data_IF_575470932219
#
_entry.id   IF_575470932219
#
_cell.length_a   1.000
_cell.length_b   1.000
_cell.length_c   1.000
_cell.angle_alpha   90.00
_cell.angle_beta   90.00
_cell.angle_gamma   90.00
#
_symmetry.space_group_name_H-M   'P 1'
#
loop_
_entity.id
_entity.type
_entity.pdbx_description
1 polymer ?
#
# COMPACT_ATOMS: atom_id res chain seq x y z
N UNK A 1 4.52 -25.12 8.02
CA UNK A 1 5.09 -26.65 8.48
C UNK A 1 6.20 -27.21 7.82
N UNK A 2 7.07 -26.38 7.16
CA UNK A 2 8.72 -27.11 6.86
C UNK A 2 9.66 -26.27 7.96
N UNK A 3 9.37 -25.34 8.49
CA UNK A 3 10.43 -24.85 9.42
C UNK A 3 10.42 -25.75 10.74
N UNK A 4 9.44 -26.74 11.28
CA UNK A 4 9.35 -27.16 12.64
C UNK A 4 10.08 -28.62 11.94
N UNK A 5 9.96 -29.10 10.84
CA UNK A 5 10.34 -30.27 10.60
C UNK A 5 12.41 -29.93 10.37
N UNK A 6 13.03 -28.98 10.37
CA UNK A 6 14.27 -28.94 10.20
C UNK A 6 14.62 -28.46 11.56
N UNK A 7 13.65 -27.70 12.10
CA UNK A 7 14.28 -27.73 13.71
C UNK A 7 14.35 -28.66 14.42
N UNK A 8 13.23 -29.89 14.39
CA UNK A 8 13.32 -31.25 15.10
C UNK A 8 14.54 -32.42 14.51
N UNK A 9 15.32 -31.83 13.55
CA UNK A 9 16.35 -32.75 13.01
C UNK A 9 17.18 -32.28 13.64
N UNK A 10 17.62 -31.37 13.27
CA UNK A 10 18.77 -30.34 14.30
C UNK A 10 19.06 -30.42 15.90
N UNK A 11 17.77 -30.43 16.43
CA UNK A 11 17.31 -31.23 17.95
C UNK A 11 17.54 -32.59 17.92
N UNK A 12 17.72 -33.53 17.23
CA UNK A 12 18.01 -34.76 17.08
C UNK A 12 19.72 -35.06 17.05
N UNK A 13 20.34 -33.80 16.29
CA UNK A 13 21.71 -34.39 16.71
C UNK A 13 22.03 -33.66 17.90
N UNK A 14 21.61 -32.61 18.56
CA UNK A 14 22.13 -31.85 19.56
C UNK A 14 22.16 -33.27 20.77
N UNK A 15 21.34 -34.75 20.50
CA UNK A 15 20.59 -35.55 21.33
C UNK A 15 21.59 -36.54 21.69
N UNK A 16 22.51 -37.07 20.20
CA UNK A 16 23.68 -37.78 20.00
C UNK A 16 25.08 -37.39 20.74
N UNK A 17 25.31 -35.66 20.35
CA UNK A 17 26.21 -35.51 20.56
C UNK A 17 26.22 -35.48 22.56
N UNK A 18 25.31 -35.66 22.76
CA UNK A 18 25.03 -35.96 24.49
C UNK A 18 25.72 -37.42 25.28
N UNK A 19 25.11 -38.27 24.05
CA UNK A 19 25.45 -39.62 24.14
C UNK A 19 27.02 -39.69 24.11
N UNK A 20 28.06 -39.37 23.42
CA UNK A 20 28.91 -39.97 23.07
C UNK A 20 30.29 -39.31 24.21
N UNK A 21 30.49 -38.55 25.04
CA UNK A 21 31.05 -37.52 25.83
C UNK A 21 31.55 -38.53 27.13
N UNK A 22 31.23 -40.02 27.25
CA UNK A 22 31.51 -40.46 28.71
C UNK A 22 32.82 -41.82 28.02
N UNK A 23 33.78 -40.76 27.97
CA UNK A 23 35.54 -41.74 28.42
C UNK A 23 36.83 -40.81 27.87
N UNK A 24 37.46 -39.57 28.53
CA UNK A 24 38.55 -39.48 28.25
C UNK A 24 39.17 -38.56 29.00
N UNK A 25 40.31 -38.68 29.65
CA UNK A 25 41.18 -38.20 30.35
C UNK A 25 40.95 -36.42 30.50
N UNK A 26 40.82 -36.01 31.75
CA UNK A 26 40.16 -34.66 31.84
C UNK A 26 41.25 -33.79 31.37
N UNK A 27 41.92 -33.59 30.28
CA UNK A 27 42.61 -32.05 29.93
C UNK A 27 41.23 -30.71 30.16
N UNK A 28 42.48 -29.46 29.88
CA UNK A 28 41.12 -27.95 30.28
C UNK A 28 39.83 -28.19 29.05
N UNK A 29 40.42 -28.51 28.36
CA UNK A 29 39.55 -28.86 26.94
C UNK A 29 38.50 -29.60 26.75
N UNK A 30 38.75 -30.75 28.42
CA UNK A 30 37.37 -31.63 27.70
C UNK A 30 36.41 -31.24 28.90
N UNK A 31 37.23 -30.54 29.73
CA UNK A 31 36.32 -29.73 30.39
C UNK A 31 35.45 -28.37 30.19
N UNK A 32 36.13 -27.68 29.47
CA UNK A 32 35.75 -26.94 28.40
C UNK A 32 33.98 -27.34 27.76
N UNK A 33 34.45 -28.68 27.14
CA UNK A 33 33.76 -28.89 25.94
C UNK A 33 32.28 -29.75 26.53
N UNK A 34 32.92 -30.28 28.01
CA UNK A 34 31.74 -30.51 29.03
C UNK A 34 30.59 -29.46 29.44
N UNK A 35 31.01 -28.77 29.54
CA UNK A 35 30.76 -27.33 29.62
C UNK A 35 29.50 -27.01 28.66
N UNK A 36 30.33 -26.59 27.12
CA UNK A 36 29.87 -25.92 26.19
C UNK A 36 28.45 -27.15 26.04
N UNK A 37 28.75 -28.46 25.92
CA UNK A 37 28.11 -29.31 25.41
C UNK A 37 26.35 -29.58 26.64
N UNK A 38 26.63 -29.14 28.17
CA UNK A 38 26.19 -28.62 29.16
C UNK A 38 24.91 -27.31 28.52
N UNK A 39 25.84 -26.41 28.64
CA UNK A 39 24.83 -25.10 27.75
C UNK A 39 24.08 -25.21 26.57
N UNK A 40 24.56 -26.38 25.80
CA UNK A 40 23.82 -26.24 24.23
C UNK A 40 22.62 -27.17 25.12
N UNK A 41 22.59 -27.96 25.66
CA UNK A 41 21.15 -29.07 25.81
C UNK A 41 20.88 -28.28 26.85
N UNK A 42 20.71 -27.18 27.73
CA UNK A 42 19.98 -26.41 28.39
C UNK A 42 19.32 -25.22 27.23
N UNK A 43 20.30 -25.07 26.36
CA UNK A 43 19.42 -23.92 25.34
C UNK A 43 18.52 -24.74 24.45
N UNK A 44 19.21 -25.92 24.08
CA UNK A 44 17.74 -26.73 23.40
C UNK A 44 16.23 -27.00 24.29
N UNK A 45 17.01 -27.17 25.12
CA UNK A 45 15.49 -27.38 26.26
C UNK A 45 14.81 -26.22 26.46
N UNK A 46 15.34 -25.05 26.38
CA UNK A 46 14.52 -23.54 26.08
C UNK A 46 13.96 -23.61 25.11
N UNK A 47 14.82 -23.92 23.85
CA UNK A 47 13.89 -23.59 22.63
C UNK A 47 12.77 -24.73 22.39
N UNK A 48 12.99 -25.97 22.60
CA UNK A 48 12.05 -26.80 23.15
C UNK A 48 10.46 -26.49 23.84
N UNK A 49 10.84 -25.57 25.04
CA UNK A 49 9.53 -25.32 25.83
C UNK A 49 9.40 -23.43 24.97
N UNK A 50 9.64 -22.88 24.18
CA UNK A 50 9.73 -21.48 23.41
C UNK A 50 10.25 -21.17 24.28
N UNK A 51 11.72 -20.84 24.77
CA UNK A 51 12.00 -19.78 25.31
C UNK A 51 13.25 -19.23 24.29
N UNK A 52 12.74 -18.88 23.39
CA UNK A 52 13.46 -18.26 22.70
C UNK A 52 14.85 -17.46 22.70
N UNK A 53 14.64 -16.95 23.44
CA UNK A 53 15.79 -15.63 24.24
C UNK A 53 16.56 -16.84 24.74
N UNK A 54 16.04 -17.70 25.78
CA UNK A 54 16.99 -18.51 26.84
C UNK A 54 18.19 -19.38 25.63
N UNK A 55 17.20 -19.92 24.83
CA UNK A 55 17.60 -20.33 23.50
C UNK A 55 19.21 -19.93 22.91
N UNK A 56 18.65 -18.87 22.72
CA UNK A 56 19.54 -17.81 21.48
C UNK A 56 20.74 -17.66 22.42
N UNK A 57 20.44 -17.46 23.73
CA UNK A 57 21.66 -17.02 24.76
C UNK A 57 22.47 -18.01 24.65
N UNK A 58 22.17 -18.93 25.58
CA UNK A 58 22.86 -20.42 25.59
C UNK A 58 23.84 -20.95 24.29
N UNK A 59 23.08 -21.08 23.02
CA UNK A 59 23.72 -21.23 21.97
C UNK A 59 24.82 -20.34 21.89
N UNK A 60 24.44 -19.04 21.85
CA UNK A 60 25.72 -18.13 21.79
C UNK A 60 26.90 -17.77 22.70
N UNK A 61 26.68 -18.37 23.48
CA UNK A 61 27.75 -18.64 24.86
C UNK A 61 28.32 -20.18 24.67
N UNK A 62 27.36 -21.32 24.15
CA UNK A 62 27.96 -22.36 23.70
C UNK A 62 29.15 -22.43 22.21
N UNK A 63 29.00 -21.42 21.63
CA UNK A 63 29.67 -21.70 20.28
C UNK A 63 31.34 -21.13 20.18
N UNK A 64 31.55 -19.31 21.24
CA UNK A 64 33.14 -19.59 21.38
C UNK A 64 34.01 -20.96 21.89
N UNK A 65 33.58 -21.51 23.36
CA UNK A 65 34.21 -22.32 23.75
C UNK A 65 33.80 -23.89 23.08
N UNK A 66 32.70 -24.06 22.08
CA UNK A 66 32.78 -24.99 20.69
C UNK A 66 34.32 -25.04 20.13
N UNK A 67 34.48 -23.58 19.47
CA UNK A 67 35.34 -23.18 18.59
C UNK A 67 36.72 -23.09 19.27
N UNK A 68 36.91 -22.94 20.29
CA UNK A 68 38.20 -23.17 21.26
C UNK A 68 38.54 -24.27 21.52
N UNK A 69 37.83 -25.60 21.29
CA UNK A 69 38.07 -26.92 21.41
C UNK A 69 38.47 -28.09 20.28
N UNK A 70 38.91 -26.75 19.25
CA UNK A 70 38.95 -27.01 17.91
C UNK A 70 38.51 -28.32 17.27
N UNK A 71 39.01 -29.67 16.52
CA UNK A 71 38.13 -30.64 16.20
C UNK A 71 37.26 -31.20 17.36
N UNK A 72 37.53 -31.60 19.06
CA UNK A 72 36.56 -32.01 19.29
C UNK A 72 35.54 -31.02 19.29
N UNK A 73 35.21 -30.05 19.27
CA UNK A 73 34.16 -28.87 19.53
C UNK A 73 33.55 -28.36 17.76
N UNK A 74 34.40 -29.21 16.80
CA UNK A 74 33.69 -28.78 15.26
C UNK A 74 31.72 -29.20 15.44
N UNK A 75 31.57 -30.44 15.51
CA UNK A 75 30.18 -30.31 15.31
C UNK A 75 29.65 -29.16 16.29
N UNK A 76 29.46 -29.43 17.65
CA UNK A 76 29.00 -28.36 18.23
C UNK A 76 28.82 -26.88 17.63
N UNK A 77 29.79 -26.40 17.06
CA UNK A 77 30.26 -25.47 17.14
C UNK A 77 29.43 -25.05 15.42
N UNK A 78 29.33 -26.05 14.21
CA UNK A 78 28.64 -26.06 13.21
C UNK A 78 27.45 -26.24 13.78
N UNK A 79 26.62 -26.89 15.03
CA UNK A 79 25.11 -26.85 14.88
C UNK A 79 24.62 -25.49 15.53
N UNK A 80 25.90 -24.78 16.53
CA UNK A 80 25.22 -23.68 16.92
C UNK A 80 25.28 -22.71 15.66
N UNK A 81 26.25 -22.82 14.93
CA UNK A 81 26.12 -21.36 13.74
C UNK A 81 24.85 -22.11 12.67
N UNK A 82 24.05 -22.94 13.17
CA UNK A 82 23.27 -23.34 11.92
C UNK A 82 21.63 -22.80 12.82
N UNK A 83 21.44 -23.27 14.25
CA UNK A 83 20.83 -22.56 14.49
C UNK A 83 20.80 -21.18 15.32
N UNK A 84 21.27 -20.20 15.79
CA UNK A 84 21.62 -19.25 16.16
C UNK A 84 20.61 -18.41 15.18
N UNK A 85 20.76 -18.64 13.96
CA UNK A 85 20.45 -17.51 12.76
C UNK A 85 18.78 -18.05 12.83
N UNK A 86 18.46 -19.07 12.87
CA UNK A 86 17.13 -19.47 12.64
C UNK A 86 16.24 -19.20 14.05
N UNK A 87 17.28 -19.15 15.13
CA UNK A 87 16.29 -18.40 16.47
C UNK A 87 15.84 -17.00 16.17
N UNK A 88 16.93 -16.51 15.93
CA UNK A 88 16.86 -14.92 15.81
C UNK A 88 16.01 -14.51 14.30
N UNK A 89 15.57 -15.27 13.43
CA UNK A 89 14.61 -14.99 12.22
C UNK A 89 13.01 -15.55 12.39
N UNK A 90 13.22 -16.68 13.92
CA UNK A 90 11.72 -17.07 14.28
C UNK A 90 11.62 -16.04 15.32
N UNK A 91 12.09 -15.60 15.88
CA UNK A 91 12.02 -14.43 16.94
C UNK A 91 11.46 -13.15 16.39
N UNK A 92 12.17 -12.92 15.08
CA UNK A 92 11.70 -11.31 14.67
C UNK A 92 10.45 -11.92 13.83
N UNK A 93 10.03 -13.22 13.48
CA UNK A 93 8.60 -13.32 12.86
C UNK A 93 7.78 -13.77 14.25
N UNK A 94 8.20 -13.54 15.37
CA UNK A 94 7.10 -13.43 16.33
C UNK A 94 6.85 -12.07 16.86
N UNK A 95 7.79 -11.09 16.42
CA UNK A 95 7.75 -9.64 16.54
C UNK A 95 6.82 -8.78 15.25
N UNK A 96 6.27 -9.52 14.39
CA UNK A 96 5.60 -9.39 13.27
C UNK A 96 4.65 -9.66 13.61
N UNK A 97 4.11 -11.08 14.41
CA UNK A 97 2.73 -11.34 14.89
C UNK A 97 2.02 -9.80 16.00
N UNK A 98 3.31 -9.58 17.04
CA UNK A 98 2.99 -8.80 18.40
C UNK A 98 2.85 -7.19 17.73
N UNK A 99 3.07 -6.89 16.21
CA UNK A 99 3.30 -5.93 15.59
C UNK A 99 4.49 -5.03 15.93
N UNK A 100 5.72 -5.10 16.65
CA UNK A 100 6.58 -4.93 16.96
C UNK A 100 7.31 -4.68 15.49
N UNK A 101 7.23 -3.55 14.19
CA UNK A 101 7.79 -3.97 13.39
C UNK A 101 9.48 -3.53 13.54
N UNK A 102 9.51 -2.86 14.17
CA UNK A 102 10.90 -2.17 14.87
C UNK A 102 12.09 -3.32 15.42
N UNK A 103 11.16 -3.99 16.24
CA UNK A 103 12.12 -4.88 17.03
C UNK A 103 11.68 -6.57 15.62
N UNK A 104 10.70 -6.34 14.76
CA UNK A 104 10.80 -7.36 14.10
C UNK A 104 12.18 -7.09 12.68
N UNK A 105 12.47 -5.76 12.27
CA UNK A 105 13.55 -5.95 11.61
C UNK A 105 14.98 -5.93 11.94
N UNK A 106 14.83 -5.77 13.27
CA UNK A 106 16.45 -5.79 14.29
C UNK A 106 16.91 -6.89 14.15
N UNK A 107 15.80 -8.06 14.37
CA UNK A 107 15.99 -9.70 14.56
C UNK A 107 15.95 -9.93 13.48
N UNK A 108 15.29 -9.53 12.67
CA UNK A 108 15.21 -10.16 11.13
C UNK A 108 16.76 -9.69 10.41
N UNK A 109 17.13 -8.80 10.58
CA UNK A 109 18.48 -7.99 10.31
C UNK A 109 19.71 -8.97 10.66
N UNK A 110 19.02 -9.25 12.02
CA UNK A 110 20.85 -9.78 13.23
C UNK A 110 20.89 -11.48 12.65
N UNK A 111 19.71 -12.34 12.00
CA UNK A 111 19.34 -13.41 11.58
C UNK A 111 20.09 -13.38 9.88
N UNK A 112 20.10 -12.37 9.55
CA UNK A 112 21.10 -12.33 8.05
C UNK A 112 22.46 -11.87 8.28
N UNK A 113 22.78 -11.28 9.15
CA UNK A 113 24.14 -11.28 9.39
C UNK A 113 24.91 -12.61 10.08
N UNK A 114 24.10 -12.92 11.26
CA UNK A 114 24.54 -14.23 11.37
C UNK A 114 24.26 -15.47 10.79
N UNK A 115 23.82 -15.31 9.29
CA UNK A 115 23.42 -16.62 8.51
C UNK A 115 24.26 -16.58 7.34
N UNK A 116 24.96 -15.13 6.74
CA UNK A 116 25.78 -14.77 6.38
C UNK A 116 27.32 -15.26 6.56
N UNK A 117 27.68 -14.98 8.12
CA UNK A 117 28.46 -14.93 8.59
C UNK A 117 28.99 -16.44 8.93
N UNK A 118 27.73 -17.35 9.30
CA UNK A 118 27.92 -18.69 9.12
C UNK A 118 27.74 -19.79 8.39
N UNK A 119 27.62 -18.92 6.80
CA UNK A 119 27.32 -19.44 5.86
C UNK A 119 25.92 -20.29 5.42
N UNK A 120 24.67 -20.01 5.96
CA UNK A 120 23.75 -20.11 6.43
C UNK A 120 22.76 -19.54 4.80
N UNK A 121 22.56 -19.26 4.08
CA UNK A 121 22.33 -18.79 2.82
C UNK A 121 20.78 -18.75 2.63
N UNK A 122 20.19 -20.09 3.12
CA UNK A 122 18.58 -20.52 3.27
C UNK A 122 18.34 -19.36 4.18
N UNK A 123 18.75 -18.98 5.31
CA UNK A 123 18.13 -18.27 6.15
C UNK A 123 18.06 -16.81 5.70
N UNK A 124 19.18 -16.15 5.17
CA UNK A 124 19.33 -14.89 4.73
C UNK A 124 18.78 -14.79 3.73
N UNK A 125 18.39 -15.87 2.68
CA UNK A 125 17.36 -15.40 1.81
C UNK A 125 15.73 -15.69 2.13
N UNK A 126 15.65 -15.87 3.47
CA UNK A 126 14.38 -16.22 3.91
C UNK A 126 13.90 -14.67 4.64
N UNK A 127 15.17 -14.00 5.32
CA UNK A 127 15.33 -13.24 5.91
C UNK A 127 14.60 -11.42 4.85
N UNK A 128 15.78 -11.53 3.97
CA UNK A 128 15.73 -10.68 2.76
C UNK A 128 14.42 -10.73 2.06
N UNK A 129 13.54 -11.56 2.03
CA UNK A 129 12.60 -11.76 1.60
C UNK A 129 10.91 -11.27 2.80
N UNK A 130 11.84 -11.08 3.99
CA UNK A 130 10.42 -10.51 4.85
C UNK A 130 10.84 -9.08 5.24
N UNK A 131 12.16 -8.14 5.08
CA UNK A 131 12.67 -6.79 5.12
C UNK A 131 11.56 -6.42 4.08
N UNK A 132 10.81 -6.40 3.06
CA UNK A 132 9.91 -5.63 2.37
C UNK A 132 8.80 -5.55 2.91
N UNK A 133 8.13 -6.73 3.40
CA UNK A 133 6.55 -7.10 3.91
C UNK A 133 6.62 -6.28 5.47
N UNK A 134 7.89 -6.35 6.50
CA UNK A 134 8.02 -5.69 7.58
C UNK A 134 7.58 -4.25 7.19
N UNK A 135 8.25 -3.67 6.27
CA UNK A 135 8.68 -1.87 6.01
C UNK A 135 7.16 -1.96 5.46
N UNK A 136 6.76 -2.45 4.59
CA UNK A 136 4.96 -2.33 4.31
C UNK A 136 4.08 -2.08 5.66
N UNK A 137 4.05 -3.42 6.44
CA UNK A 137 3.55 -3.24 7.54
C UNK A 137 3.59 -2.77 8.78
N UNK A 138 4.97 -2.23 8.85
CA UNK A 138 4.94 -0.41 9.78
C UNK A 138 4.49 0.63 9.35
N UNK A 139 4.68 0.99 7.76
CA UNK A 139 3.82 2.41 7.03
C UNK A 139 2.74 1.71 7.03
N UNK A 140 1.94 0.90 7.10
CA UNK A 140 0.62 0.48 6.93
C UNK A 140 -0.33 0.88 8.42
N UNK A 141 1.08 0.38 9.61
CA UNK A 141 0.36 0.53 10.94
C UNK A 141 0.23 2.40 11.21
N UNK A 142 1.21 2.60 10.94
CA UNK A 142 1.65 4.19 10.80
C UNK A 142 -0.09 5.10 10.34
N UNK A 143 -0.04 4.56 8.81
CA UNK A 143 -1.30 5.00 8.65
C UNK A 143 -2.98 4.94 8.88
N UNK A 144 -2.65 3.97 9.27
CA UNK A 144 -3.93 3.07 10.41
C UNK A 144 -4.18 3.74 11.76
N UNK A 145 -3.30 4.42 12.37
CA UNK A 145 -3.11 5.44 13.40
C UNK A 145 -2.91 7.01 13.20
N UNK A 146 -3.01 6.65 11.82
CA UNK A 146 -3.26 8.26 11.38
C UNK A 146 -2.02 9.23 11.43
N UNK A 147 -0.95 8.28 11.86
CA UNK A 147 0.40 9.13 11.46
C UNK A 147 0.57 9.49 9.61
N UNK A 148 -0.01 10.57 9.65
CA UNK A 148 -0.55 10.43 7.89
C UNK A 148 1.61 11.16 7.53
N UNK A 149 2.25 11.89 7.86
CA UNK A 149 3.36 11.87 7.55
C UNK A 149 4.19 11.07 8.17
N UNK A 150 4.42 10.57 8.96
CA UNK A 150 5.26 9.28 9.23
C UNK A 150 5.09 8.11 8.18
N UNK A 151 3.96 7.78 8.05
CA UNK A 151 3.60 6.74 6.95
C UNK A 151 3.98 7.41 5.59
N UNK A 152 4.30 8.81 5.33
CA UNK A 152 4.70 9.45 3.65
C UNK A 152 6.01 8.91 3.71
N UNK A 153 6.68 9.36 4.56
CA UNK A 153 8.31 9.33 5.13
C UNK A 153 8.18 7.69 4.79
N UNK A 154 7.47 6.88 5.42
CA UNK A 154 7.77 5.09 5.17
C UNK A 154 7.62 4.47 4.05
N UNK A 155 6.55 4.91 3.42
CA UNK A 155 5.88 4.63 2.06
C UNK A 155 7.47 5.05 1.10
N UNK A 156 7.98 6.63 1.47
CA UNK A 156 9.05 6.90 0.43
C UNK A 156 9.86 6.50 0.86
N UNK A 157 10.34 5.72 1.79
CA UNK A 157 11.65 4.85 1.76
C UNK A 157 11.69 3.85 1.74
N UNK A 158 10.46 3.33 1.16
CA UNK A 158 10.41 1.32 0.22
C UNK A 158 10.15 2.02 -0.97
N UNK A 159 10.12 2.95 -1.72
CA UNK A 159 9.82 3.47 -2.84
C UNK A 159 11.52 4.20 -3.45
N UNK A 160 12.27 4.13 -2.03
CA UNK A 160 13.40 4.82 -2.74
C UNK A 160 14.28 3.70 -3.07
N UNK A 161 14.05 2.72 -2.31
CA UNK A 161 14.78 1.05 -2.52
C UNK A 161 14.13 0.17 -3.55
N UNK A 162 12.76 0.38 -4.09
CA UNK A 162 11.75 -0.39 -5.13
C UNK A 162 10.73 0.73 -5.64
N UNK A 163 11.53 1.24 -6.86
CA UNK A 163 10.73 2.53 -7.34
C UNK A 163 9.33 1.99 -8.47
N UNK A 164 9.50 0.57 -8.71
CA UNK A 164 8.65 0.46 -9.45
C UNK A 164 7.14 -0.61 -7.86
N UNK A 165 7.48 -0.52 -7.01
CA UNK A 165 6.31 -0.52 -6.09
C UNK A 165 5.24 -0.01 -5.95
N UNK A 166 4.12 -0.64 -7.18
CA UNK A 166 2.84 0.63 -7.15
C UNK A 166 1.98 0.35 -6.07
N UNK A 167 2.33 -0.65 -4.92
CA UNK A 167 1.23 -0.69 -3.66
C UNK A 167 1.82 0.20 -2.67
N UNK A 168 2.85 0.88 -2.69
CA UNK A 168 3.49 1.47 -1.98
C UNK A 168 3.47 2.91 -2.12
N UNK A 169 3.44 2.67 -3.79
CA UNK A 169 2.90 4.31 -4.06
C UNK A 169 1.72 4.54 -3.99
N UNK A 170 0.79 3.84 -4.11
CA UNK A 170 -1.02 3.95 -4.14
C UNK A 170 -0.96 4.39 -2.64
N UNK A 171 -0.18 3.65 -1.51
CA UNK A 171 -0.39 4.09 -0.02
C UNK A 171 0.17 5.26 0.46
N UNK A 172 1.46 5.59 -0.30
CA UNK A 172 1.87 7.05 -0.22
C UNK A 172 0.87 8.31 -0.67
N UNK A 173 0.29 7.90 -1.82
CA UNK A 173 -0.77 8.74 -2.18
C UNK A 173 -1.83 8.77 -1.28
N UNK A 174 -2.23 8.22 -0.65
CA UNK A 174 -2.99 8.00 0.50
C UNK A 174 -2.47 8.66 1.41
N UNK A 175 -1.53 8.45 1.88
CA UNK A 175 -1.19 9.27 2.96
C UNK A 175 -1.00 11.09 2.54
N UNK A 176 -0.31 10.94 2.00
CA UNK A 176 -0.53 12.68 1.17
C UNK A 176 -1.71 13.03 1.21
N UNK A 177 -2.51 12.56 0.70
CA UNK A 177 -4.16 13.12 0.23
C UNK A 177 -4.71 12.87 2.06
N UNK A 178 -4.50 12.23 2.73
CA UNK A 178 -5.16 13.02 4.35
C UNK A 178 -4.18 13.57 5.00
N UNK A 179 -3.08 14.00 4.58
CA UNK A 179 -2.35 14.91 5.18
C UNK A 179 -2.44 16.42 4.32
N UNK A 180 -2.88 16.42 3.25
CA UNK A 180 -3.93 17.62 2.51
C UNK A 180 -2.60 17.75 1.29
N UNK A 181 -1.66 17.20 1.88
CA UNK A 181 -0.38 17.65 0.01
C UNK A 181 -0.83 17.02 -0.89
N UNK A 182 -1.51 17.76 -1.59
CA UNK A 182 -2.15 17.01 -2.94
C UNK A 182 -1.76 16.90 -3.55
N UNK A 183 -0.79 17.52 -4.24
CA UNK A 183 -0.02 17.86 -5.83
C UNK A 183 1.18 16.43 -5.24
N UNK A 184 1.72 16.29 -4.54
CA UNK A 184 2.56 15.56 -4.32
C UNK A 184 1.50 14.19 -4.17
N UNK A 185 0.39 13.89 -3.56
CA UNK A 185 -0.40 12.61 -3.80
C UNK A 185 -0.96 12.35 -5.32
N UNK A 186 -1.25 13.64 -5.52
CA UNK A 186 -1.35 13.09 -7.30
C UNK A 186 0.08 12.33 -7.87
N UNK A 187 1.13 12.83 -7.47
CA UNK A 187 2.19 12.54 -8.35
C UNK A 187 2.49 10.48 -7.72
N UNK A 188 2.31 10.29 -6.23
CA UNK A 188 2.40 9.22 -5.95
C UNK A 188 1.52 8.58 -6.93
N UNK A 189 0.09 9.23 -6.90
CA UNK A 189 -0.99 8.13 -7.61
C UNK A 189 -0.75 7.70 -8.47
N UNK A 190 -0.08 8.68 -9.47
CA UNK A 190 0.24 8.66 -11.25
C UNK A 190 1.48 7.60 -11.30
N UNK A 191 2.27 7.40 -10.03
CA UNK A 191 3.77 6.41 -10.25
C UNK A 191 2.84 5.12 -10.08
N UNK A 192 1.42 5.24 -9.09
CA UNK A 192 1.12 3.67 -8.41
C UNK A 192 0.10 3.47 -9.60
N UNK A 193 -0.15 4.28 -10.80
CA UNK A 193 -0.81 3.87 -11.98
C UNK A 193 -0.19 3.72 -12.96
N UNK A 194 1.34 4.07 -12.70
CA UNK A 194 2.10 3.08 -13.61
C UNK A 194 2.92 1.83 -13.52
N UNK A 195 2.87 1.61 -11.94
CA UNK A 195 3.07 0.60 -11.34
C UNK A 195 1.79 -0.30 -11.32
N UNK A 196 1.29 -1.05 -11.85
CA UNK A 196 -0.01 -1.75 -12.05
C UNK A 196 -1.34 -1.70 -11.00
N UNK A 197 -1.27 -0.35 -10.38
CA UNK A 197 -2.32 -0.10 -9.41
C UNK A 197 -3.20 0.78 -10.41
N UNK A 198 -3.28 0.18 -11.76
CA UNK A 198 -4.30 1.57 -12.64
C UNK A 198 -6.10 2.04 -11.87
N UNK A 199 -6.95 0.74 -11.69
CA UNK A 199 -8.09 0.82 -11.30
C UNK A 199 -7.85 1.80 -10.32
N UNK A 200 -7.61 1.51 -9.71
CA UNK A 200 -7.52 2.38 -7.55
C UNK A 200 -6.57 3.67 -8.16
N UNK A 201 -5.63 3.95 -8.45
CA UNK A 201 -5.23 5.38 -8.92
C UNK A 201 -5.55 6.10 -9.59
N UNK A 202 -6.44 5.70 -11.20
CA UNK A 202 -7.30 6.48 -11.90
C UNK A 202 -8.48 6.61 -11.11
N UNK A 203 -9.12 5.98 -10.14
CA UNK A 203 -10.24 6.83 -9.37
C UNK A 203 -10.03 7.41 -8.36
N UNK A 204 -8.60 7.29 -7.29
CA UNK A 204 -8.20 8.47 -6.49
C UNK A 204 -7.79 10.07 -7.50
N UNK A 205 -7.20 9.93 -8.63
CA UNK A 205 -6.88 10.87 -9.22
C UNK A 205 -8.03 11.78 -9.60
N UNK A 206 -9.21 10.83 -10.20
CA UNK A 206 -10.40 11.43 -10.88
C UNK A 206 -10.94 11.96 -9.39
N UNK A 207 -11.20 11.62 -8.15
CA UNK A 207 -11.58 12.57 -6.95
C UNK A 207 -10.79 13.54 -6.56
N UNK A 208 -9.61 13.16 -6.49
CA UNK A 208 -8.54 14.34 -6.73
C UNK A 208 -9.17 15.62 -7.56
N UNK A 209 -9.35 15.40 -8.88
CA UNK A 209 -9.41 16.69 -9.79
C UNK A 209 -11.04 17.25 -9.51
N UNK A 210 -11.73 16.11 -9.30
CA UNK A 210 -13.15 16.25 -9.02
C UNK A 210 -13.66 17.29 -7.84
N UNK A 211 -12.50 17.12 -7.03
CA UNK A 211 -12.86 18.07 -5.74
C UNK A 211 -12.24 19.75 -6.07
N UNK A 212 -11.21 19.83 -6.71
CA UNK A 212 -10.50 20.61 -7.18
C UNK A 212 -11.67 21.80 -8.42
N UNK A 213 -12.21 20.66 -8.98
CA UNK A 213 -13.18 21.32 -10.08
C UNK A 213 -14.18 22.04 -8.96
N UNK A 214 -14.81 20.79 -8.06
CA UNK A 214 -15.84 21.65 -7.45
C UNK A 214 -15.43 23.35 -6.52
N UNK A 215 -14.36 23.17 -5.95
CA UNK A 215 -13.78 24.14 -5.48
C UNK A 215 -13.50 25.76 -6.70
N UNK A 216 -13.13 25.50 -7.59
CA UNK A 216 -12.58 26.12 -8.59
C UNK A 216 -13.83 27.23 -8.69
N UNK A 217 -15.07 25.95 -9.07
CA UNK A 217 -16.54 26.73 -9.65
C UNK A 217 -17.15 27.17 -8.67
N UNK A 218 -17.13 26.81 -7.07
CA UNK A 218 -17.23 27.88 -6.30
C UNK A 218 -16.58 29.03 -5.85
N UNK A 219 -15.35 29.34 -6.24
CA UNK A 219 -14.27 30.41 -6.17
C UNK A 219 -14.67 31.38 -7.45
N UNK A 220 -15.00 30.72 -8.30
CA UNK A 220 -15.64 31.65 -9.65
C UNK A 220 -14.40 31.27 -10.53
N UNK A 221 -13.82 30.85 -10.95
CA UNK A 221 -12.55 30.11 -11.26
C UNK A 221 -13.24 29.27 -12.46
N UNK A 222 -13.79 29.61 -13.44
CA UNK A 222 -15.11 28.61 -14.12
C UNK A 222 -13.84 27.94 -15.28
N UNK A 223 -12.84 28.84 -15.28
CA UNK A 223 -12.02 27.87 -16.70
C UNK A 223 -10.74 27.04 -15.96
N UNK A 224 -10.57 27.20 -15.04
CA UNK A 224 -10.00 26.43 -13.73
C UNK A 224 -10.94 24.85 -13.47
N UNK A 225 -11.77 25.25 -13.04
CA UNK A 225 -12.68 24.67 -12.89
C UNK A 225 -13.79 23.30 -14.23
N UNK A 226 -13.35 23.55 -15.59
CA UNK A 226 -13.49 22.63 -16.88
C UNK A 226 -12.19 22.51 -16.75
N UNK A 227 -11.34 22.84 -17.14
CA UNK A 227 -9.95 22.12 -16.79
C UNK A 227 -9.72 21.03 -15.51
N UNK A 228 -10.06 20.96 -14.35
CA UNK A 228 -10.25 20.51 -13.48
C UNK A 228 -11.24 18.86 -13.91
N UNK A 229 -12.55 18.87 -13.70
CA UNK A 229 -13.46 18.64 -14.81
C UNK A 229 -12.86 17.51 -16.07
N UNK A 230 -12.57 18.43 -17.11
CA UNK A 230 -12.23 17.64 -17.79
C UNK A 230 -10.65 16.49 -17.41
N UNK A 231 -9.73 16.79 -16.32
CA UNK A 231 -8.63 15.67 -16.19
C UNK A 231 -9.56 14.83 -14.97
N UNK A 232 -10.36 14.90 -14.42
CA UNK A 232 -11.09 13.74 -13.92
C UNK A 232 -11.98 13.24 -14.67
N UNK A 233 -12.22 13.73 -15.96
CA UNK A 233 -12.96 12.40 -16.57
C UNK A 233 -11.60 11.53 -18.11
N UNK A 234 -10.55 11.90 -17.61
CA UNK A 234 -9.47 11.62 -18.37
C UNK A 234 -9.40 10.38 -17.55
N UNK A 235 -8.88 10.28 -15.85
CA UNK A 235 -8.52 9.50 -15.17
C UNK A 235 -10.22 8.63 -15.37
N UNK A 236 -11.31 8.68 -14.66
CA UNK A 236 -12.10 8.15 -14.85
C UNK A 236 -13.66 8.96 -15.78
N UNK A 237 -14.21 8.47 -16.37
CA UNK A 237 -15.71 9.31 -17.03
C UNK A 237 -17.02 9.07 -15.94
N UNK A 238 -17.41 10.45 -15.43
CA UNK A 238 -17.74 11.45 -14.48
C UNK A 238 -18.74 11.64 -14.60
N UNK A 239 -20.17 11.52 -14.53
CA UNK A 239 -21.19 12.44 -15.09
C UNK A 239 -20.99 13.69 -14.18
N UNK A 240 -20.42 13.26 -12.60
CA UNK A 240 -20.60 14.69 -12.19
C UNK A 240 -19.76 15.85 -12.41
N UNK A 241 -18.64 15.35 -12.38
CA UNK A 241 -17.44 16.51 -13.88
C UNK A 241 -17.87 16.53 -14.87
N UNK A 242 -18.94 16.26 -15.84
CA UNK A 242 -19.32 16.87 -16.36
C UNK A 242 -20.35 17.66 -16.27
N UNK A 243 -21.09 17.52 -15.48
CA UNK A 243 -22.03 18.84 -14.74
C UNK A 243 -21.57 20.16 -14.40
N UNK A 244 -20.01 19.51 -13.69
CA UNK A 244 -19.21 21.16 -12.61
C UNK A 244 -18.82 21.65 -13.99
N UNK A 245 -18.38 20.98 -15.06
CA UNK A 245 -17.79 21.02 -16.42
C UNK A 245 -18.85 22.38 -17.26
N UNK A 246 -20.29 21.36 -17.33
CA UNK A 246 -21.37 22.35 -18.06
C UNK A 246 -21.67 23.98 -17.37
N UNK A 247 -21.92 23.68 -15.94
CA UNK A 247 -22.36 24.49 -14.89
C UNK A 247 -21.17 26.00 -15.20
N UNK A 248 -19.88 25.62 -14.97
CA UNK A 248 -18.88 26.64 -14.65
C UNK A 248 -18.49 27.35 -16.59
N UNK A 249 -18.96 26.60 -17.63
CA UNK A 249 -19.02 26.64 -18.85
C UNK A 249 -20.20 28.43 -18.86
N UNK A 250 -21.62 27.65 -18.45
CA UNK A 250 -22.37 28.31 -18.22
C UNK A 250 -22.17 29.68 -17.98
N UNK A 251 -21.51 29.67 -17.07
CA UNK A 251 -20.94 30.73 -16.45
C UNK A 251 -19.52 31.66 -16.75
N UNK A 252 -19.16 31.25 -17.12
CA UNK A 252 -17.75 31.80 -18.28
C UNK A 252 -18.63 31.94 -19.61
N UNK A 253 -19.94 31.79 -19.78
CA UNK A 253 -20.55 32.11 -21.36
C UNK A 253 -20.08 31.22 -22.37
N UNK A 254 -19.26 30.09 -22.37
CA UNK A 254 -18.64 29.43 -23.28
C UNK A 254 -19.69 28.01 -23.55
N UNK A 255 -20.26 28.81 -24.48
CA UNK A 255 -21.49 28.16 -24.48
C UNK A 255 -21.09 26.35 -25.28
N UNK A 256 -20.12 26.20 -25.86
CA UNK A 256 -19.58 25.17 -26.73
C UNK A 256 -19.53 24.01 -25.46
N UNK A 257 -18.21 24.73 -24.83
CA UNK A 257 -18.16 24.08 -23.64
C UNK A 257 -19.05 23.64 -22.75
N UNK A 258 -20.58 24.55 -22.14
CA UNK A 258 -21.67 24.19 -21.75
C UNK A 258 -22.37 23.02 -22.55
N UNK A 259 -22.70 23.07 -23.69
CA UNK A 259 -22.74 21.86 -24.51
C UNK A 259 -22.46 20.70 -24.74
N UNK A 260 -21.51 20.42 -24.81
CA UNK A 260 -20.81 19.10 -24.80
C UNK A 260 -20.78 18.73 -23.86
N UNK A 261 -20.57 19.28 -22.52
CA UNK A 261 -20.37 18.74 -21.08
C UNK A 261 -21.42 18.20 -20.64
N UNK A 262 -22.96 18.99 -20.75
CA UNK A 262 -23.67 18.78 -20.70
C UNK A 262 -24.73 17.92 -21.36
N UNK A 263 -24.80 17.40 -22.55
CA UNK A 263 -24.56 16.48 -23.40
C UNK A 263 -24.27 14.51 -23.06
N UNK A 264 -22.96 14.84 -22.74
CA UNK A 264 -22.10 14.02 -22.08
C UNK A 264 -22.34 13.33 -20.51
N UNK A 265 -22.84 14.29 -19.58
CA UNK A 265 -23.86 14.41 -18.31
C UNK A 265 -25.05 13.44 -18.48
N UNK A 266 -25.82 13.95 -19.70
CA UNK A 266 -26.88 13.30 -19.79
C UNK A 266 -27.07 12.35 -20.54
N UNK A 267 -25.92 11.94 -21.45
CA UNK A 267 -25.51 10.53 -21.99
C UNK A 267 -25.14 9.30 -20.62
N UNK A 268 -24.44 10.05 -19.71
CA UNK A 268 -24.40 9.00 -18.45
C UNK A 268 -25.12 8.97 -17.35
N UNK A 269 -25.80 9.73 -17.31
CA UNK A 269 -27.17 9.84 -16.27
C UNK A 269 -28.41 10.37 -16.77
N UNK A 270 -28.69 9.64 -17.86
CA UNK A 270 -30.29 10.10 -18.95
C UNK A 270 -31.22 10.32 -17.63
N UNK A 271 -32.00 9.63 -16.46
CA UNK A 271 -32.77 9.86 -15.51
C UNK A 271 -32.19 10.24 -14.17
N UNK A 272 -30.71 11.42 -14.40
CA UNK A 272 -31.00 12.32 -13.03
C UNK A 272 -31.89 13.03 -12.89
N UNK A 273 -32.23 13.39 -11.38
CA UNK A 273 -33.50 14.03 -11.12
C UNK A 273 -33.26 15.54 -11.89
N UNK A 274 -32.65 16.18 -12.06
CA UNK A 274 -32.20 17.28 -12.93
C UNK A 274 -31.68 18.03 -14.01
N UNK A 275 -31.96 16.13 -14.87
CA UNK A 275 -31.94 15.53 -16.64
C UNK A 275 -32.53 16.79 -17.16
N UNK A 276 -33.74 17.09 -16.76
CA UNK A 276 -34.63 18.17 -17.02
C UNK A 276 -34.79 19.26 -16.91
N UNK A 277 -33.92 19.98 -15.99
CA UNK A 277 -32.80 21.32 -16.06
C UNK A 277 -32.16 21.65 -16.65
N UNK A 278 -31.71 20.21 -16.40
CA UNK A 278 -30.26 20.32 -17.49
C UNK A 278 -30.67 20.89 -19.34
N UNK A 279 -31.59 19.68 -19.59
CA UNK A 279 -31.97 20.06 -20.94
C UNK A 279 -33.00 21.37 -20.96
N UNK A 280 -33.48 21.49 -20.12
CA UNK A 280 -34.06 23.08 -20.15
C UNK A 280 -32.67 24.11 -20.83
N UNK A 281 -31.75 23.99 -19.97
CA UNK A 281 -30.50 25.14 -20.11
C UNK A 281 -30.05 24.86 -21.62
N UNK A 282 -29.64 23.36 -21.94
CA UNK A 282 -29.78 23.44 -23.57
C UNK A 282 -30.31 23.98 -24.40
N UNK A 283 -31.67 23.83 -24.05
CA UNK A 283 -32.73 24.48 -25.35
C UNK A 283 -32.19 25.88 -25.17
N UNK A 284 -32.11 26.56 -23.72
CA UNK A 284 -31.95 28.26 -24.06
C UNK A 284 -30.74 28.41 -24.39
N UNK A 285 -29.45 27.91 -24.56
CA UNK A 285 -28.37 27.79 -25.37
C UNK A 285 -28.32 27.86 -26.55
N UNK A 286 -28.83 26.82 -27.11
CA UNK A 286 -28.71 26.80 -28.61
C UNK A 286 -30.43 27.87 -29.25
N UNK A 287 -31.24 28.28 -28.58
CA UNK A 287 -32.00 29.66 -28.72
C UNK A 287 -31.34 30.96 -28.78
N UNK A 288 -30.34 31.06 -27.88
CA UNK A 288 -29.20 32.14 -27.54
C UNK A 288 -28.53 32.16 -28.49
N UNK A 289 -28.10 31.01 -29.20
CA UNK A 289 -26.97 30.76 -30.34
C UNK A 289 -27.47 31.08 -31.25
N UNK A 290 -28.83 30.98 -31.90
CA UNK A 290 -29.94 31.21 -33.47
C UNK A 290 -30.07 29.83 -33.43
N UNK A 291 -29.95 28.63 -32.72
CA UNK A 291 -29.70 27.57 -33.47
C UNK A 291 -31.46 26.92 -32.81
N UNK A 292 -32.42 27.34 -34.27
CA UNK A 292 -34.01 27.36 -33.73
C UNK A 292 -34.00 25.79 -33.44
N UNK A 293 -33.78 25.14 -34.38
CA UNK A 293 -34.00 23.50 -34.51
C UNK A 293 -33.69 22.69 -33.39
N UNK A 294 -32.42 23.32 -32.93
CA UNK A 294 -31.81 22.22 -31.80
C UNK A 294 -32.93 22.77 -30.66
N UNK A 295 -33.46 24.20 -30.72
CA UNK A 295 -33.41 24.78 -29.26
C UNK A 295 -34.90 24.22 -29.45
N UNK A 296 -35.47 23.84 -30.44
CA UNK A 296 -37.24 23.39 -30.29
C UNK A 296 -36.92 21.63 -30.12
N UNK A 297 -36.50 20.67 -30.68
CA UNK A 297 -35.50 19.52 -30.15
C UNK A 297 -35.40 19.71 -28.80
N UNK A 298 -34.72 20.12 -27.82
CA UNK A 298 -34.46 20.11 -26.70
C UNK A 298 -35.74 20.54 -25.97
N UNK A 299 -36.67 21.42 -26.09
CA UNK A 299 -37.60 21.90 -25.57
C UNK A 299 -38.56 20.68 -25.91
N UNK A 300 -38.67 19.69 -27.06
CA UNK A 300 -39.65 19.04 -26.96
C UNK A 300 -39.26 17.88 -26.07
N UNK A 301 -38.19 17.68 -25.78
CA UNK A 301 -37.86 15.97 -24.84
C UNK A 301 -38.59 16.52 -23.19
N UNK A 302 -38.84 17.99 -22.95
CA UNK A 302 -39.65 18.16 -21.67
C UNK A 302 -40.96 18.57 -22.13
N UNK A 303 -41.74 18.58 -22.63
CA UNK A 303 -43.05 19.41 -22.85
C UNK A 303 -43.74 18.87 -21.99
N UNK A 304 -43.75 17.32 -21.18
CA UNK A 304 -44.95 16.98 -20.51
C UNK A 304 -44.06 16.86 -19.16
N UNK A 305 -42.71 17.76 -18.47
CA UNK A 305 -42.18 17.68 -17.84
C UNK A 305 -43.06 18.62 -16.55
N UNK A 306 -43.62 18.70 -15.14
CA UNK A 306 -44.31 19.57 -14.35
C UNK A 306 -43.98 20.39 -14.09
N UNK A 307 -42.39 21.09 -13.96
CA UNK A 307 -41.71 22.11 -13.92
C UNK A 307 -41.52 22.77 -15.28
N UNK A 308 -41.05 22.28 -16.05
CA UNK A 308 -40.42 23.13 -17.42
C UNK A 308 -41.00 22.75 -18.39
N UNK A 309 -42.47 21.92 -18.63
CA UNK A 309 -43.14 21.85 -19.80
C UNK A 309 -43.60 22.71 -20.15
N UNK A 310 -44.55 23.84 -19.22
CA UNK A 310 -45.69 24.93 -19.74
C UNK A 310 -44.10 25.77 -20.82
N UNK A 311 -43.31 26.47 -20.01
CA UNK A 311 -42.22 26.88 -20.45
C UNK A 311 -42.00 26.74 -21.67
N UNK A 312 -41.55 25.19 -22.14
CA UNK A 312 -40.73 24.56 -23.34
C UNK A 312 -42.27 24.64 -24.32
N UNK A 313 -43.11 24.50 -23.81
CA UNK A 313 -44.66 24.68 -25.12
C UNK A 313 -44.54 26.31 -25.05
N UNK A 314 -44.62 26.98 -24.55
CA UNK A 314 -44.73 28.56 -25.03
C UNK A 314 -43.29 28.94 -26.11
N UNK A 315 -42.36 28.99 -25.87
CA UNK A 315 -40.65 28.67 -26.56
C UNK A 315 -41.31 27.88 -27.80
N UNK A 316 -41.55 26.78 -27.65
CA UNK A 316 -41.66 26.23 -28.97
C UNK A 316 -43.00 26.89 -29.67
N UNK A 317 -43.56 27.53 -29.81
CA UNK A 317 -44.77 28.44 -29.92
C UNK A 317 -43.98 29.94 -30.64
N UNK A 318 -43.16 29.95 -29.44
CA UNK A 318 -42.25 31.38 -30.07
C UNK A 318 -41.14 31.07 -31.15
N UNK A 319 -40.58 30.07 -31.30
CA UNK A 319 -39.67 29.25 -32.36
C UNK A 319 -40.40 29.60 -33.53
N UNK A 320 -41.47 28.74 -33.87
CA UNK A 320 -42.18 28.58 -34.74
C UNK A 320 -42.78 29.85 -36.07
N UNK A 321 -42.63 30.47 -34.87
CA UNK A 321 -43.19 32.32 -35.42
C UNK A 321 -42.07 32.96 -36.72
#
# INVERSE_FOLDING_TARGET
MQNKTNIRYVMKKIILIAAAGLFAAFSAAAQDMAQATEIAQAANEALQSGDNAAALNGFKEALPIAEAAGDAGAELANTCRDIIPRILLAMGKDQIKEKDFDGALDLVNQAIAAAEEYGNFSVAEEGDKLIPNIKLSKANGLLNAKDFDGAAEAFKAILDADPENGVAALRLGAALSASGKMEEAKAAYEQALANGQEKTARKQLSNIFLKEAQAALKGGKFADAISAAGKSNEYLENANACKIAGNAAVKAKDNDAAIANFEKYLQLSPNAKDANGIICTLAVIFQQSGNKEKAIEYYQKIVTDPQYGQTAKAQIAALNK
#
